data_IF_811459361498
#
_entry.id   IF_811459361498
#
_cell.length_a   1.000
_cell.length_b   1.000
_cell.length_c   1.000
_cell.angle_alpha   90.00
_cell.angle_beta   90.00
_cell.angle_gamma   90.00
#
_symmetry.space_group_name_H-M   'P 1'
#
loop_
_entity.id
_entity.type
_entity.pdbx_description
1 polymer ?
#
# COMPACT_ATOMS: atom_id res chain seq x y z
N UNK A 1 -6.95 0.88 9.17
CA UNK A 1 -5.88 0.18 9.11
C UNK A 1 -4.34 0.37 10.00
N UNK A 2 -3.84 -0.62 10.52
CA UNK A 2 -2.98 -1.14 11.11
C UNK A 2 -1.99 -1.92 10.85
N UNK A 3 -0.36 -1.64 10.73
CA UNK A 3 0.64 -3.01 10.19
C UNK A 3 1.90 -2.81 11.29
N UNK A 4 2.79 -3.59 11.43
CA UNK A 4 4.14 -3.13 11.61
C UNK A 4 5.07 -3.59 10.39
N UNK A 5 6.30 -3.41 10.12
CA UNK A 5 6.55 -3.95 8.82
C UNK A 5 8.06 -3.50 9.73
N UNK A 6 8.84 -4.24 8.89
CA UNK A 6 10.91 -4.66 9.68
C UNK A 6 11.25 -4.53 8.09
N UNK A 7 12.26 -3.64 8.16
CA UNK A 7 13.05 -3.83 6.71
C UNK A 7 14.70 -3.81 7.57
N UNK A 8 14.74 -5.42 7.39
CA UNK A 8 16.08 -6.06 8.19
C UNK A 8 16.63 -6.67 6.45
N UNK A 9 16.67 -6.11 5.47
CA UNK A 9 17.30 -6.65 4.60
C UNK A 9 16.83 -7.74 3.57
N UNK A 10 16.54 -7.66 2.43
CA UNK A 10 15.92 -8.92 1.48
C UNK A 10 14.94 -9.26 1.96
N UNK A 11 15.87 -10.87 2.30
CA UNK A 11 14.69 -12.13 2.84
C UNK A 11 14.42 -11.96 4.08
N UNK A 12 14.77 -11.31 5.16
CA UNK A 12 14.66 -11.00 5.94
C UNK A 12 13.41 -9.99 6.42
N UNK A 13 13.04 -9.54 5.36
CA UNK A 13 12.27 -8.16 5.70
C UNK A 13 10.43 -8.89 6.90
N UNK A 14 9.99 -8.36 7.22
CA UNK A 14 8.88 -8.95 8.02
C UNK A 14 7.45 -8.09 8.44
N UNK A 15 6.34 -8.22 7.50
CA UNK A 15 5.05 -7.73 8.04
C UNK A 15 3.74 -8.15 8.89
N UNK A 16 3.08 -7.87 9.65
CA UNK A 16 2.13 -8.26 10.28
C UNK A 16 0.88 -7.13 9.87
N UNK A 17 -0.59 -7.19 9.67
CA UNK A 17 -0.78 -5.88 9.89
C UNK A 17 -2.56 -6.45 9.22
N UNK A 18 -3.56 -5.79 9.66
CA UNK A 18 -4.76 -5.62 9.50
C UNK A 18 -5.35 -4.61 8.59
N UNK A 19 -5.80 -4.55 7.39
CA UNK A 19 -6.72 -3.23 7.47
C UNK A 19 -8.44 -4.08 7.23
N UNK A 20 -9.38 -3.07 7.80
CA UNK A 20 -10.98 -3.17 7.46
C UNK A 20 -11.61 -1.84 6.70
N UNK A 21 -11.96 -2.56 6.03
CA UNK A 21 -12.85 -1.04 5.02
C UNK A 21 -14.24 -1.88 4.38
N UNK A 22 -15.11 -0.51 3.99
CA UNK A 22 -16.48 -0.99 3.28
C UNK A 22 -16.04 -0.03 1.58
N UNK A 23 -16.84 -1.17 0.75
CA UNK A 23 -16.67 -0.70 -0.30
C UNK A 23 -18.20 0.21 -0.31
N UNK A 24 -18.24 0.88 -1.51
CA UNK A 24 -19.17 1.71 -2.14
C UNK A 24 -20.52 0.86 -2.25
N UNK A 25 -20.63 -0.40 -2.76
CA UNK A 25 -21.56 -1.46 -2.85
C UNK A 25 -22.01 -1.92 -1.23
N UNK A 26 -21.64 -1.64 0.25
CA UNK A 26 -21.85 -1.41 1.31
C UNK A 26 -21.18 -3.26 1.63
N UNK A 27 -20.51 -3.67 1.06
CA UNK A 27 -19.36 -4.89 1.36
C UNK A 27 -18.18 -4.54 2.06
N UNK A 28 -18.35 -5.51 3.24
CA UNK A 28 -17.18 -5.20 4.75
C UNK A 28 -15.72 -6.01 3.81
N UNK A 29 -15.01 -5.41 4.28
CA UNK A 29 -13.38 -5.83 3.47
C UNK A 29 -12.90 -6.07 4.79
N UNK A 30 -12.34 -7.26 4.63
CA UNK A 30 -11.40 -7.26 5.80
C UNK A 30 -9.51 -8.34 5.30
N UNK A 31 -8.71 -7.62 5.53
CA UNK A 31 -7.21 -7.72 4.83
C UNK A 31 -6.40 -8.23 6.29
N UNK A 32 -5.63 -9.39 6.01
CA UNK A 32 -4.58 -9.65 6.80
C UNK A 32 -3.20 -10.23 6.00
N UNK A 33 -2.24 -9.13 6.58
CA UNK A 33 -1.42 -8.93 5.98
C UNK A 33 -0.13 -10.33 6.95
N UNK A 34 0.40 -11.26 6.25
CA UNK A 34 1.14 -11.91 7.51
C UNK A 34 2.64 -12.31 6.57
N UNK A 35 2.92 -12.67 5.33
CA UNK A 35 4.22 -12.68 4.29
C UNK A 35 4.45 -11.19 3.63
N UNK A 36 5.58 -11.58 4.24
CA UNK A 36 6.53 -10.43 2.68
C UNK A 36 6.74 -10.61 1.40
N UNK A 37 6.48 -10.06 0.34
CA UNK A 37 7.31 -10.57 -0.85
C UNK A 37 8.61 -10.47 -0.88
N UNK A 38 9.35 -11.00 -0.60
CA UNK A 38 11.09 -10.85 -0.78
C UNK A 38 11.80 -11.05 -1.88
N UNK A 39 11.02 -11.47 -2.76
CA UNK A 39 11.61 -12.59 -4.57
C UNK A 39 10.80 -11.16 -5.50
N UNK A 40 11.31 -11.45 -6.60
CA UNK A 40 10.22 -10.25 -7.63
C UNK A 40 9.82 -9.32 -6.97
N UNK A 41 10.03 -8.06 -6.25
CA UNK A 41 9.42 -7.07 -6.44
C UNK A 41 9.55 -6.05 -7.36
N UNK A 42 8.17 -6.13 -8.05
CA UNK A 42 8.03 -4.51 -9.13
C UNK A 42 9.03 -3.56 -9.13
N UNK A 43 10.34 -3.35 -9.90
CA UNK A 43 10.62 -2.19 -9.68
C UNK A 43 12.11 -2.38 -8.91
N UNK A 44 11.80 -3.13 -7.90
CA UNK A 44 12.64 -2.94 -6.69
C UNK A 44 13.37 -4.47 -6.39
N UNK A 45 13.97 -5.49 -7.55
CA UNK A 45 14.26 -7.01 -7.15
C UNK A 45 15.20 -7.17 -6.61
N UNK A 46 15.99 -6.20 -5.83
CA UNK A 46 17.40 -6.72 -4.77
C UNK A 46 16.95 -6.13 -3.54
N UNK A 47 15.95 -5.40 -3.08
CA UNK A 47 15.63 -4.98 -2.07
C UNK A 47 14.72 -5.63 -0.69
N UNK A 48 14.08 -6.60 -1.05
CA UNK A 48 13.22 -7.28 -0.76
C UNK A 48 11.06 -6.13 -0.29
N UNK A 49 10.70 -7.11 0.53
CA UNK A 49 9.43 -6.38 0.33
C UNK A 49 9.01 -5.05 1.17
N UNK A 50 10.12 -5.20 1.74
CA UNK A 50 9.59 -3.27 2.83
C UNK A 50 10.69 -2.43 2.38
N UNK A 51 11.01 -1.39 2.23
CA UNK A 51 11.84 -0.54 2.10
C UNK A 51 11.50 1.03 2.36
N UNK A 52 12.59 1.35 2.90
CA UNK A 52 12.29 2.74 3.93
C UNK A 52 12.84 4.13 3.72
N UNK A 53 12.03 5.01 3.23
CA UNK A 53 12.49 6.32 3.14
C UNK A 53 12.96 6.45 1.21
N UNK A 54 12.00 5.73 0.19
CA UNK A 54 12.34 5.88 -1.13
C UNK A 54 11.37 6.23 -1.68
N UNK A 55 12.17 7.72 -2.53
CA UNK A 55 11.46 7.92 -4.09
C UNK A 55 10.80 7.16 -4.78
N UNK A 56 9.29 6.51 -4.63
CA UNK A 56 9.11 5.36 -5.45
C UNK A 56 7.83 6.01 -6.12
N UNK A 57 6.61 6.96 -5.94
CA UNK A 57 5.78 7.11 -6.63
C UNK A 57 6.04 7.93 -7.88
N UNK A 58 5.88 7.46 -9.10
CA UNK A 58 5.79 7.99 -10.40
C UNK A 58 7.14 7.46 -11.00
N UNK A 59 7.87 6.68 -10.23
CA UNK A 59 8.80 6.02 -11.54
C UNK A 59 8.24 4.99 -12.38
N UNK A 60 7.31 4.86 -12.83
CA UNK A 60 6.59 4.17 -13.46
C UNK A 60 6.72 4.30 -15.24
N UNK A 61 7.51 5.33 -15.18
CA UNK A 61 7.54 5.68 -16.67
C UNK A 61 6.20 6.34 -17.47
N UNK A 62 5.37 6.32 -16.56
CA UNK A 62 4.45 7.02 -16.99
C UNK A 62 3.90 8.42 -17.18
N UNK A 63 4.69 8.89 -15.99
CA UNK A 63 4.85 10.74 -16.28
C UNK A 63 3.82 11.09 -16.34
N UNK A 64 2.51 11.10 -15.12
CA UNK A 64 1.23 11.35 -15.23
C UNK A 64 1.09 12.72 -14.14
N UNK A 65 0.81 14.05 -13.79
CA UNK A 65 0.22 14.41 -12.61
C UNK A 65 -0.03 13.42 -11.52
N UNK A 66 -0.75 12.35 -11.87
CA UNK A 66 -2.01 11.15 -11.01
C UNK A 66 -0.76 10.55 -10.14
N UNK A 67 0.54 10.12 -10.98
CA UNK A 67 1.59 9.18 -10.11
C UNK A 67 2.66 10.25 -10.17
N UNK A 68 2.99 11.48 -9.41
CA UNK A 68 4.03 12.09 -9.29
C UNK A 68 4.95 11.54 -8.37
N UNK A 69 6.30 11.88 -8.29
CA UNK A 69 7.50 10.97 -8.11
C UNK A 69 7.55 11.99 -6.46
N UNK A 70 7.71 11.09 -5.51
CA UNK A 70 6.91 11.66 -4.14
C UNK A 70 7.75 10.94 -3.46
N UNK A 71 8.17 11.30 -1.68
CA UNK A 71 8.88 10.54 -0.61
C UNK A 71 7.87 9.84 -0.04
N UNK A 72 8.55 8.73 -0.14
CA UNK A 72 7.72 6.95 0.24
C UNK A 72 8.35 6.80 1.61
N UNK A 73 7.82 6.95 2.77
CA UNK A 73 8.44 7.15 3.85
C UNK A 73 8.48 5.34 3.89
N UNK A 74 7.33 4.28 3.69
CA UNK A 74 7.40 3.29 3.65
C UNK A 74 6.35 2.30 2.35
N UNK A 75 7.33 1.30 1.80
CA UNK A 75 7.02 1.16 0.84
C UNK A 75 7.27 -0.30 0.77
N UNK A 76 6.19 -1.55 0.63
CA UNK A 76 5.69 -2.55 1.11
C UNK A 76 5.55 -3.09 -0.10
N UNK A 77 5.32 -4.62 -0.55
CA UNK A 77 4.77 -5.30 -1.25
C UNK A 77 4.61 -6.83 -0.14
N UNK A 78 3.73 -7.61 -0.06
CA UNK A 78 2.88 -8.19 0.59
C UNK A 78 2.21 -9.64 0.40
N UNK A 79 1.86 -10.42 0.76
CA UNK A 79 0.92 -11.20 0.71
C UNK A 79 -0.77 -11.56 1.74
N UNK A 80 -1.73 -11.55 1.73
CA UNK A 80 -2.47 -11.67 2.71
C UNK A 80 -3.79 -12.28 2.15
N UNK A 81 -4.32 -12.61 3.65
CA UNK A 81 -5.65 -13.34 3.60
C UNK A 81 -6.66 -12.17 3.24
N UNK A 82 -7.27 -12.54 2.39
CA UNK A 82 -8.75 -11.57 2.15
C UNK A 82 -9.93 -11.74 2.30
N UNK A 83 -10.52 -11.40 2.99
CA UNK A 83 -12.02 -11.80 3.26
C UNK A 83 -13.08 -10.61 2.88
N UNK A 84 -14.64 -10.75 2.19
CA UNK A 84 -15.68 -10.14 1.93
C UNK A 84 -16.45 -10.44 2.61
N UNK A 85 -17.31 -10.00 3.70
CA UNK A 85 -18.41 -10.01 4.49
C UNK A 85 -18.14 -11.40 5.02
N UNK A 86 -16.76 -11.31 5.61
CA UNK A 86 -16.37 -12.49 6.74
C UNK A 86 -16.01 -14.17 6.08
N UNK A 87 -16.10 -13.82 4.47
CA UNK A 87 -15.58 -14.81 3.69
C UNK A 87 -14.20 -14.89 3.20
N UNK A 88 -13.96 -16.15 3.34
CA UNK A 88 -12.48 -16.10 2.72
C UNK A 88 -12.67 -16.25 1.05
N UNK A 89 -11.96 -14.64 0.31
CA UNK A 89 -11.71 -14.46 -0.63
C UNK A 89 -10.91 -15.05 -1.56
N UNK A 90 -9.44 -14.85 -0.96
CA UNK A 90 -8.30 -15.78 -1.13
C UNK A 90 -7.01 -15.84 -0.57
N UNK A 91 -6.41 -16.53 0.23
CA UNK A 91 -5.30 -16.66 0.84
C UNK A 91 -3.70 -16.09 0.11
N UNK A 92 -3.53 -15.81 -0.69
CA UNK A 92 -2.98 -14.99 -1.36
C UNK A 92 -2.63 -13.88 -2.25
N UNK A 93 -3.83 -12.73 -1.95
CA UNK A 93 -3.85 -11.57 -2.32
C UNK A 93 -2.84 -10.81 -2.39
N UNK A 94 -1.90 -10.24 -3.54
CA UNK A 94 -0.65 -9.39 -3.42
C UNK A 94 -1.22 -8.12 -3.09
N UNK A 95 -0.38 -7.47 -2.06
CA UNK A 95 -0.53 -6.34 -1.67
C UNK A 95 0.62 -5.35 -1.62
N UNK A 96 0.17 -4.10 -1.78
CA UNK A 96 0.86 -2.72 -1.99
C UNK A 96 0.65 -1.91 -1.12
N UNK A 97 1.91 -1.22 0.06
CA UNK A 97 1.10 -0.38 0.68
C UNK A 97 2.26 0.61 0.80
N UNK A 98 1.88 2.02 0.39
CA UNK A 98 2.95 3.51 0.93
C UNK A 98 2.30 4.23 1.89
N UNK A 99 3.29 4.58 2.69
CA UNK A 99 3.19 5.51 3.09
C UNK A 99 3.61 7.04 2.62
N UNK A 100 2.97 7.87 2.32
CA UNK A 100 3.27 9.46 1.44
C UNK A 100 3.60 10.00 2.25
N UNK A 101 4.84 11.44 2.03
CA UNK A 101 4.72 12.65 2.27
C UNK A 101 3.52 13.61 1.84
N UNK A 102 2.58 13.12 0.79
CA UNK A 102 1.62 13.80 0.70
C UNK A 102 0.54 13.18 -0.21
N UNK A 103 -0.65 13.87 -0.24
CA UNK A 103 -1.71 13.68 -0.42
C UNK A 103 -2.39 14.63 -1.91
N UNK A 104 -3.18 14.28 -2.13
CA UNK A 104 -3.59 15.10 -3.41
C UNK A 104 -4.76 16.11 -3.01
N UNK A 105 -4.96 17.30 -3.89
CA UNK A 105 -6.03 17.90 -3.62
C UNK A 105 -7.00 17.72 -4.17
N UNK A 106 -8.41 17.77 -3.52
CA UNK A 106 -9.93 17.56 -4.53
C UNK A 106 -10.32 18.52 -5.44
N UNK A 107 -10.53 17.92 -6.90
CA UNK A 107 -11.16 18.39 -7.94
C UNK A 107 -9.99 19.29 -8.74
N UNK A 108 -8.76 19.10 -8.33
CA UNK A 108 -7.48 19.62 -9.56
C UNK A 108 -6.34 18.39 -9.25
N UNK A 109 -6.31 17.84 -8.41
CA UNK A 109 -5.54 16.65 -7.97
C UNK A 109 -3.74 16.89 -8.20
N UNK A 110 -3.62 18.07 -7.97
CA UNK A 110 -2.35 19.11 -7.19
C UNK A 110 -2.08 18.14 -6.09
N UNK A 111 -0.47 18.03 -6.36
CA UNK A 111 0.06 17.40 -4.78
C UNK A 111 -0.51 18.67 -3.72
N UNK A 112 -0.68 18.09 -2.88
CA UNK A 112 -0.57 19.16 -1.29
C UNK A 112 -0.29 18.81 -0.62
N UNK A 113 1.09 19.18 0.18
CA UNK A 113 1.55 18.92 1.45
C UNK A 113 0.84 19.68 2.96
N UNK A 114 0.23 18.69 3.52
CA UNK A 114 -0.19 19.26 4.85
C UNK A 114 0.65 19.73 5.90
N UNK A 115 1.69 19.35 6.08
CA UNK A 115 2.87 19.37 6.65
C UNK A 115 3.92 19.09 5.82
N UNK A 116 4.58 19.59 5.18
CA UNK A 116 5.98 19.37 4.45
C UNK A 116 7.11 19.01 5.13
N UNK A 117 7.32 18.60 6.25
CA UNK A 117 8.23 18.27 7.42
C UNK A 117 8.43 16.44 6.30
N UNK A 118 9.97 16.16 6.52
CA UNK A 118 10.40 15.31 5.71
C UNK A 118 9.93 13.68 6.95
N UNK A 119 9.40 13.72 7.88
CA UNK A 119 9.09 12.87 8.63
C UNK A 119 7.14 12.86 8.81
N UNK A 120 6.13 13.68 8.19
CA UNK A 120 5.11 13.51 8.26
C UNK A 120 4.48 12.41 7.26
N UNK A 121 3.83 11.76 7.67
CA UNK A 121 2.49 11.01 6.61
C UNK A 121 1.52 11.51 7.23
N UNK A 122 1.23 11.86 5.30
CA UNK A 122 -0.10 12.83 5.06
C UNK A 122 -1.24 11.58 3.90
N UNK A 123 -0.44 10.88 3.50
CA UNK A 123 -1.27 9.70 2.71
C UNK A 123 -0.81 8.07 2.60
N UNK A 124 -1.87 7.50 3.53
CA UNK A 124 -1.77 6.24 3.19
C UNK A 124 -2.50 5.11 2.02
N UNK A 125 -1.41 5.03 1.02
CA UNK A 125 -2.06 3.98 0.29
C UNK A 125 -2.25 2.71 -0.05
N UNK A 126 -3.03 1.82 0.09
CA UNK A 126 -3.41 0.66 -0.34
C UNK A 126 -3.76 -0.20 -1.28
N UNK A 127 -3.15 -0.75 -2.16
CA UNK A 127 -3.44 -1.86 -3.20
C UNK A 127 -3.51 -2.89 -3.02
N UNK A 128 -4.36 -4.13 -3.06
CA UNK A 128 -4.91 -5.27 -3.03
C UNK A 128 -5.56 -5.63 -4.37
N UNK A 129 -4.52 -6.76 -4.53
CA UNK A 129 -4.63 -7.76 -6.13
C UNK A 129 -4.72 -8.85 -5.83
N UNK A 130 -5.40 -9.85 -7.06
CA UNK A 130 -5.72 -11.18 -6.81
C UNK A 130 -4.39 -11.36 -7.29
N UNK A 131 -4.31 -12.59 -6.24
CA UNK A 131 -3.26 -13.42 -6.32
C UNK A 131 -2.51 -13.85 -8.13
N UNK A 132 -1.13 -14.26 -8.27
CA UNK A 132 -0.93 -14.98 -9.42
C UNK A 132 -1.66 -15.76 -10.07
N UNK A 133 -2.41 -16.12 -11.39
CA UNK A 133 -3.68 -16.99 -11.92
C UNK A 133 -5.00 -16.98 -11.37
N UNK A 134 -5.36 -15.57 -10.13
CA UNK A 134 -6.71 -15.62 -9.84
C UNK A 134 -7.62 -14.88 -10.66
N UNK A 135 -8.66 -15.54 -10.26
CA UNK A 135 -9.77 -14.51 -11.13
C UNK A 135 -10.06 -12.61 -10.30
N UNK A 136 -9.84 -11.86 -11.54
CA UNK A 136 -10.26 -10.22 -10.96
C UNK A 136 -10.98 -10.37 -10.15
N UNK A 137 -10.93 -9.28 -8.66
CA UNK A 137 -11.64 -9.10 -7.80
C UNK A 137 -13.26 -8.31 -8.48
N UNK A 138 -14.29 -8.93 -7.73
CA UNK A 138 -15.34 -8.30 -8.69
C UNK A 138 -15.59 -6.78 -8.15
N UNK A 139 -14.73 -5.63 -8.53
CA UNK A 139 -14.38 -4.58 -8.23
C UNK A 139 -14.18 -3.54 -9.42
N UNK A 140 -13.94 -2.02 -9.24
CA UNK A 140 -13.59 -1.33 -10.62
C UNK A 140 -12.21 -1.74 -11.04
N UNK A 141 -11.69 -2.36 -12.58
CA UNK A 141 -10.04 -1.92 -12.39
C UNK A 141 -10.04 -3.80 -12.10
N UNK A 142 -10.95 -4.57 -11.21
CA UNK A 142 -10.58 -6.11 -11.09
C UNK A 142 -9.33 -6.32 -9.39
N UNK A 143 -9.18 -4.78 -8.67
CA UNK A 143 -8.45 -4.98 -7.78
C UNK A 143 -8.78 -3.85 -6.76
N UNK A 144 -8.38 -3.57 -5.43
CA UNK A 144 -9.32 -2.77 -4.65
C UNK A 144 -8.17 -1.96 -4.10
N UNK A 145 -8.36 -0.54 -4.28
CA UNK A 145 -7.19 0.84 -4.17
C UNK A 145 -8.01 1.29 -2.87
N UNK A 146 -7.29 1.30 -1.69
CA UNK A 146 -8.02 2.54 -0.42
C UNK A 146 -7.23 3.76 -0.46
N UNK A 147 -7.15 4.43 -0.14
CA UNK A 147 -6.17 5.86 -0.11
C UNK A 147 -7.22 6.49 1.15
N UNK A 148 -6.47 6.62 2.64
CA UNK A 148 -6.20 7.60 3.48
C UNK A 148 -5.60 8.67 3.37
N UNK A 149 -6.38 9.83 3.25
CA UNK A 149 -5.81 11.30 3.05
C UNK A 149 -5.90 12.06 4.66
N UNK A 150 -4.47 12.43 4.83
CA UNK A 150 -4.84 13.68 6.06
C UNK A 150 -4.39 12.35 7.49
N UNK A 151 -3.69 11.10 6.96
CA UNK A 151 -3.39 10.23 8.06
C UNK A 151 -2.57 10.51 9.00
N UNK A 152 -3.24 10.09 10.84
CA UNK A 152 -2.84 10.92 11.88
C UNK A 152 -2.15 9.60 12.79
N UNK A 153 -0.92 9.36 12.91
CA UNK A 153 -0.22 8.71 13.54
C UNK A 153 0.45 7.46 13.39
N UNK A 154 0.89 7.70 11.77
CA UNK A 154 1.99 6.67 11.19
C UNK A 154 3.78 7.21 11.93
N UNK A 155 4.13 6.55 12.66
CA UNK A 155 5.06 6.86 13.23
C UNK A 155 6.35 5.54 12.41
N UNK A 156 7.56 5.95 12.34
CA UNK A 156 8.74 4.82 12.06
C UNK A 156 8.83 4.56 13.51
N UNK A 157 9.04 3.60 13.98
CA UNK A 157 9.68 2.85 15.01
C UNK A 157 10.72 2.93 15.67
N UNK A 158 11.48 3.74 16.31
CA UNK A 158 12.76 4.06 16.74
C UNK A 158 13.54 2.48 16.97
#
# INVERSE_FOLDING_TARGET
>A
FSFTAWDLGAVRDSVAGVAEFTTQDGARWRMVMDRVQTRDVPHHPRFGGVIMGLYYHGVTGVHTPLVPTINSAVALWSFAHLYRNDVLVTDNAAVHVMLLSHTRREGDFALECWDCSRNKIDEVQLQILPGTGEPKFNAPGGFLFVNWEHSVGAQPAS
#
